data_IF_647272324265
#
_entry.id   IF_647272324265
#
_cell.length_a   1.000
_cell.length_b   1.000
_cell.length_c   1.000
_cell.angle_alpha   90.00
_cell.angle_beta   90.00
_cell.angle_gamma   90.00
#
_symmetry.space_group_name_H-M   'P 1'
#
loop_
_entity.id
_entity.type
_entity.pdbx_description
1 polymer ?
#
# COMPACT_ATOMS: atom_id res chain seq x y z
N UNK A 1 -18.19 3.62 2.86
CA UNK A 1 -18.30 4.10 1.64
C UNK A 1 -16.76 3.88 1.36
N UNK A 2 -16.86 2.72 -0.28
CA UNK A 2 -15.72 2.27 -0.47
C UNK A 2 -15.02 3.62 -0.82
N UNK A 3 -13.89 3.76 -1.14
CA UNK A 3 -13.13 4.62 -1.85
C UNK A 3 -12.44 4.75 -3.32
N UNK A 4 -12.77 5.76 -3.70
CA UNK A 4 -12.44 5.88 -5.34
C UNK A 4 -11.01 5.89 -5.56
N UNK A 5 -10.32 6.52 -5.11
CA UNK A 5 -8.98 6.98 -4.97
C UNK A 5 -8.27 6.38 -3.72
N UNK A 6 -6.96 6.66 -3.62
CA UNK A 6 -6.12 6.66 -2.42
C UNK A 6 -6.34 7.39 -1.65
N UNK A 7 -6.26 8.60 -2.22
CA UNK A 7 -6.65 9.84 -1.74
C UNK A 7 -7.47 9.88 -0.38
N UNK A 8 -8.54 9.34 -1.27
CA UNK A 8 -10.38 9.48 -0.54
C UNK A 8 -10.31 8.36 0.69
N UNK A 9 -9.34 7.23 -0.04
CA UNK A 9 -8.97 6.30 1.19
C UNK A 9 -8.21 6.85 2.57
N UNK A 10 -7.45 7.84 2.49
CA UNK A 10 -6.61 8.29 3.20
C UNK A 10 -7.54 9.31 4.52
N UNK A 11 -8.36 9.92 3.36
CA UNK A 11 -9.38 10.88 4.60
C UNK A 11 -10.42 10.26 4.84
N UNK A 12 -10.87 8.68 4.43
CA UNK A 12 -11.60 7.97 5.16
C UNK A 12 -11.10 7.25 6.60
N UNK A 13 -10.02 6.53 6.55
CA UNK A 13 -8.54 6.59 7.51
C UNK A 13 -8.78 7.56 8.71
N UNK A 14 -8.45 9.02 8.06
CA UNK A 14 -8.11 10.24 9.11
C UNK A 14 -9.46 10.15 9.68
N UNK A 15 -10.33 10.08 9.06
CA UNK A 15 -12.23 9.65 9.69
C UNK A 15 -12.73 8.88 10.89
N UNK A 16 -11.62 8.04 10.91
CA UNK A 16 -11.90 6.94 11.71
C UNK A 16 -12.34 5.84 11.25
N UNK A 17 -12.31 5.51 9.83
CA UNK A 17 -12.56 3.91 9.74
C UNK A 17 -11.29 3.27 9.53
N UNK A 18 -11.23 2.23 9.91
CA UNK A 18 -10.26 0.82 9.95
C UNK A 18 -9.17 0.94 9.06
N UNK A 19 -7.69 1.31 9.33
CA UNK A 19 -6.90 1.53 8.07
C UNK A 19 -7.03 -0.08 7.31
N UNK A 20 -6.83 -1.02 7.92
CA UNK A 20 -6.69 -2.01 6.91
C UNK A 20 -7.60 -2.55 6.09
N UNK A 21 -9.45 -2.14 6.51
CA UNK A 21 -10.38 -2.23 5.92
C UNK A 21 -10.24 -1.41 5.01
N UNK A 22 -10.06 -0.33 4.84
CA UNK A 22 -10.02 0.53 4.00
C UNK A 22 -9.35 0.46 2.91
N UNK A 23 -7.97 0.39 3.31
CA UNK A 23 -6.85 -0.21 2.25
C UNK A 23 -7.10 -1.31 1.55
N UNK A 24 -7.69 -2.89 1.63
CA UNK A 24 -8.13 -3.47 1.54
C UNK A 24 -9.19 -3.09 0.28
N UNK A 25 -10.29 -2.09 0.79
CA UNK A 25 -11.48 -1.95 -0.48
C UNK A 25 -10.75 -1.04 -1.52
N UNK A 26 -9.51 -0.35 -1.29
CA UNK A 26 -8.87 0.78 -2.10
C UNK A 26 -8.32 -0.35 -3.20
N UNK A 27 -7.58 -1.15 -2.66
CA UNK A 27 -7.20 -2.33 -3.54
C UNK A 27 -8.13 -3.00 -4.27
N UNK A 28 -8.98 -3.91 -3.46
CA UNK A 28 -10.47 -3.42 -4.66
C UNK A 28 -11.13 -2.89 -5.76
N UNK A 29 -10.91 -2.17 -5.55
CA UNK A 29 -11.26 -0.64 -6.68
C UNK A 29 -10.29 -0.58 -7.29
N UNK A 30 -8.95 -0.26 -7.19
CA UNK A 30 -8.15 -0.46 -7.93
C UNK A 30 -7.84 -1.64 -9.13
N UNK A 31 -7.83 -2.99 -8.64
CA UNK A 31 -8.08 -3.95 -9.46
C UNK A 31 -9.12 -4.31 -10.16
N UNK A 32 -10.39 -3.97 -9.71
CA UNK A 32 -11.64 -3.73 -10.67
C UNK A 32 -12.03 -2.60 -11.31
N UNK A 33 -10.95 -2.05 -11.44
CA UNK A 33 -11.17 -0.59 -12.53
C UNK A 33 -11.25 -1.64 -13.82
N UNK A 34 -11.96 -0.52 -14.98
CA UNK A 34 -11.88 -1.26 -16.27
C UNK A 34 -10.53 -1.19 -17.00
N UNK A 35 -9.82 0.36 -16.90
CA UNK A 35 -8.24 0.77 -17.56
C UNK A 35 -7.42 0.77 -16.80
N UNK A 36 -6.34 0.77 -17.60
CA UNK A 36 -5.15 0.93 -16.80
C UNK A 36 -5.12 2.60 -16.52
N UNK A 37 -6.04 3.84 -17.60
CA UNK A 37 -6.01 4.97 -17.23
C UNK A 37 -6.81 4.98 -16.14
N UNK A 38 -7.92 4.54 -15.68
CA UNK A 38 -8.85 4.44 -14.27
C UNK A 38 -8.38 3.85 -13.42
N UNK A 39 -6.95 2.96 -13.07
CA UNK A 39 -6.14 2.53 -12.02
C UNK A 39 -5.22 3.52 -12.01
N UNK A 40 -4.43 4.36 -12.77
CA UNK A 40 -3.56 5.27 -12.79
C UNK A 40 -4.31 6.27 -11.76
N UNK A 41 -5.76 7.21 -12.73
CA UNK A 41 -6.48 7.85 -11.95
C UNK A 41 -6.68 7.99 -10.53
N UNK A 42 -6.79 6.50 -10.21
CA UNK A 42 -6.90 6.79 -8.47
C UNK A 42 -6.36 6.41 -7.42
N UNK A 43 -4.45 6.37 -8.12
CA UNK A 43 -3.50 6.65 -7.24
C UNK A 43 -2.75 8.00 -8.06
N UNK A 44 -3.03 8.96 -8.72
CA UNK A 44 -2.49 9.95 -9.20
C UNK A 44 -2.10 11.16 -8.10
N UNK A 45 -3.71 11.14 -7.87
CA UNK A 45 -3.69 12.09 -6.49
C UNK A 45 -2.75 12.28 -5.31
N UNK A 46 -2.31 13.53 -4.56
CA UNK A 46 -1.80 12.62 -3.62
C UNK A 46 -2.47 13.39 -2.48
N UNK A 47 -2.59 11.69 -1.63
CA UNK A 47 -2.75 11.86 -0.28
C UNK A 47 -2.32 12.98 0.61
N UNK A 48 -2.82 13.64 1.39
CA UNK A 48 -1.95 14.84 2.50
C UNK A 48 -1.61 13.77 3.46
N UNK A 49 -0.65 14.21 3.79
CA UNK A 49 0.25 13.50 4.68
C UNK A 49 -0.36 14.17 6.14
N UNK A 50 -0.54 12.85 7.05
CA UNK A 50 -1.26 12.62 8.27
C UNK A 50 -0.84 13.00 9.47
N UNK A 51 0.74 12.98 9.43
CA UNK A 51 1.21 12.68 10.79
C UNK A 51 1.63 11.85 11.65
N UNK A 52 0.75 10.54 10.80
CA UNK A 52 0.99 9.09 11.45
C UNK A 52 2.43 8.82 10.25
N UNK A 53 3.81 8.60 10.51
CA UNK A 53 4.66 8.73 9.90
C UNK A 53 4.43 7.39 8.79
N UNK A 54 3.97 5.71 9.79
CA UNK A 54 4.00 4.66 9.17
C UNK A 54 2.76 4.24 7.87
N UNK A 55 1.23 5.22 8.23
CA UNK A 55 0.55 5.29 7.48
C UNK A 55 1.11 6.05 5.61
N UNK A 56 1.29 7.24 6.32
CA UNK A 56 2.15 7.88 5.40
C UNK A 56 3.27 6.86 4.51
N UNK A 57 4.39 6.53 4.82
CA UNK A 57 4.94 5.82 4.25
C UNK A 57 4.25 4.62 3.11
N UNK A 58 3.32 3.57 4.44
CA UNK A 58 2.48 2.86 3.89
C UNK A 58 1.82 3.01 2.30
N UNK A 59 1.01 4.35 2.43
CA UNK A 59 0.45 5.01 1.42
C UNK A 59 1.43 5.16 0.16
N UNK A 60 2.56 5.81 0.54
CA UNK A 60 3.31 5.39 -0.89
C UNK A 60 4.01 4.31 -1.60
N UNK A 61 4.26 3.25 -0.45
CA UNK A 61 4.68 1.76 -0.71
C UNK A 61 3.51 1.06 -1.76
N UNK A 62 2.59 1.45 -1.21
CA UNK A 62 1.05 0.68 -1.64
C UNK A 62 1.22 1.40 -3.40
N UNK A 63 1.02 2.95 -3.42
CA UNK A 63 0.69 3.58 -4.82
C UNK A 63 2.11 3.29 -5.81
N UNK A 64 3.46 3.10 -5.26
CA UNK A 64 4.25 2.44 -6.67
C UNK A 64 4.73 0.72 -6.68
N UNK A 65 4.14 0.36 -5.62
CA UNK A 65 3.51 -1.48 -5.82
C UNK A 65 2.35 -1.80 -6.57
N UNK A 66 1.63 -1.16 -6.54
CA UNK A 66 0.36 -1.15 -7.46
C UNK A 66 0.74 -0.68 -9.39
N UNK A 67 1.29 0.46 -9.08
CA UNK A 67 1.43 0.72 -10.35
C UNK A 67 2.71 0.29 -11.14
N UNK A 68 3.44 -0.76 -10.45
CA UNK A 68 4.48 -1.89 -10.88
C UNK A 68 4.03 -2.92 -11.16
N UNK A 69 2.94 -3.27 -10.42
CA UNK A 69 2.30 -4.73 -10.47
C UNK A 69 1.46 -4.87 -11.73
N UNK A 70 0.59 -3.55 -12.06
CA UNK A 70 -0.05 -3.42 -13.33
C UNK A 70 1.03 -3.14 -14.24
N UNK A 71 2.00 -2.82 -14.02
CA UNK A 71 3.01 -2.46 -15.32
C UNK A 71 2.24 -1.26 -16.46
N UNK A 72 1.78 -0.40 -15.09
CA UNK A 72 0.94 1.26 -15.89
C UNK A 72 2.27 1.95 -16.44
N UNK A 73 3.47 1.68 -16.68
CA UNK A 73 4.05 2.53 -17.25
C UNK A 73 4.65 3.66 -16.32
N UNK A 74 4.30 4.25 -14.95
CA UNK A 74 5.11 5.42 -14.77
C UNK A 74 4.45 4.90 -13.13
N UNK A 75 4.98 5.62 -12.27
CA UNK A 75 4.67 6.03 -10.91
C UNK A 75 4.38 7.83 -10.24
N UNK A 76 3.20 7.49 -9.65
CA UNK A 76 3.14 8.80 -9.12
C UNK A 76 4.28 9.05 -8.53
N UNK A 77 4.65 10.92 -8.61
CA UNK A 77 5.71 11.63 -8.25
C UNK A 77 5.84 11.28 -6.56
N UNK A 78 4.61 11.68 -6.57
CA UNK A 78 4.16 11.95 -4.90
C UNK A 78 4.73 10.89 -3.71
N UNK A 79 4.56 9.38 -4.48
CA UNK A 79 4.54 8.27 -3.86
C UNK A 79 6.22 8.01 -3.58
N UNK A 80 7.00 8.79 -4.55
CA UNK A 80 9.13 8.76 -4.01
C UNK A 80 9.25 9.90 -2.79
N UNK A 81 8.08 10.41 -2.27
CA UNK A 81 8.57 12.22 -1.55
C UNK A 81 9.65 11.27 -0.33
N UNK A 82 10.39 11.97 0.19
CA UNK A 82 11.14 11.92 1.59
C UNK A 82 10.09 11.68 2.63
N UNK A 83 9.41 12.07 2.48
CA UNK A 83 8.43 12.46 3.84
C UNK A 83 7.47 10.69 3.71
N UNK A 84 7.67 9.85 3.00
CA UNK A 84 6.94 8.82 2.59
C UNK A 84 7.77 8.07 2.66
N UNK A 85 8.98 7.71 3.51
CA UNK A 85 9.94 6.76 3.44
C UNK A 85 10.22 7.35 5.39
N UNK A 86 10.54 5.63 6.18
CA UNK A 86 10.18 5.83 7.55
C UNK A 86 12.11 5.94 7.95
N UNK A 87 12.44 6.74 8.31
CA UNK A 87 13.80 6.80 8.84
C UNK A 87 14.27 5.43 9.36
N UNK A 88 13.22 4.43 10.11
CA UNK A 88 13.85 3.25 11.09
C UNK A 88 12.87 1.83 10.46
N UNK A 89 13.43 1.26 9.79
CA UNK A 89 12.64 0.34 9.36
C UNK A 89 11.46 -0.79 10.27
N UNK A 90 10.43 -0.73 9.56
CA UNK A 90 9.03 -1.05 10.35
C UNK A 90 8.94 -2.75 9.54
N UNK A 91 8.93 -3.70 10.58
CA UNK A 91 8.81 -5.08 9.95
C UNK A 91 7.64 -4.74 10.43
N UNK A 92 6.52 -5.13 9.57
CA UNK A 92 4.94 -5.18 9.86
C UNK A 92 4.21 -6.42 10.38
N UNK A 93 5.07 -7.79 10.88
CA UNK A 93 4.68 -8.50 11.91
C UNK A 93 4.85 -8.35 13.09
N UNK A 94 4.07 -7.97 13.86
CA UNK A 94 4.58 -7.56 15.41
C UNK A 94 5.59 -8.93 15.85
N UNK A 95 5.98 -8.23 16.71
CA UNK A 95 7.10 -9.44 17.92
C UNK A 95 7.61 -10.11 17.00
N UNK A 96 7.73 -9.89 15.82
CA UNK A 96 9.18 -10.39 14.76
C UNK A 96 10.63 -10.85 15.40
N UNK A 97 10.28 -12.04 15.23
CA UNK A 97 12.04 -12.56 15.69
C UNK A 97 12.85 -12.57 14.92
N UNK A 98 14.42 -12.35 15.23
CA UNK A 98 15.27 -12.59 14.02
C UNK A 98 15.17 -13.06 13.39
N UNK A 99 14.49 -14.40 13.16
CA UNK A 99 14.24 -15.11 11.73
C UNK A 99 13.67 -14.62 11.01
N UNK A 100 12.18 -14.55 11.75
CA UNK A 100 11.52 -13.41 10.73
C UNK A 100 11.78 -12.29 10.06
N UNK A 101 12.85 -11.43 10.80
CA UNK A 101 12.79 -10.08 10.14
C UNK A 101 14.22 -10.29 9.41
N UNK A 102 14.62 -11.17 9.11
CA UNK A 102 15.28 -11.61 8.32
C UNK A 102 14.98 -12.45 6.81
N UNK A 103 13.79 -13.12 7.28
CA UNK A 103 13.07 -13.24 5.58
C UNK A 103 12.37 -12.34 5.61
N UNK A 104 11.22 -11.17 6.15
CA UNK A 104 10.98 -10.51 4.93
C UNK A 104 12.00 -9.50 4.64
N UNK A 105 13.00 -9.34 4.97
CA UNK A 105 13.85 -8.43 4.65
C UNK A 105 13.88 -8.66 3.12
N UNK A 106 14.17 -10.44 2.90
CA UNK A 106 14.30 -10.90 1.00
C UNK A 106 13.08 -10.78 1.31
N UNK A 107 12.05 -11.07 1.93
CA UNK A 107 10.63 -11.55 0.88
C UNK A 107 10.26 -10.11 0.47
N UNK A 108 10.37 -9.31 1.29
CA UNK A 108 9.13 -7.99 1.01
C UNK A 108 10.05 -7.25 -0.52
N UNK A 109 8.33 -6.91 -1.14
CA UNK A 109 8.58 -6.54 -2.29
C UNK A 109 9.67 -5.23 -2.86
N UNK A 110 10.39 -4.71 -3.61
CA UNK A 110 11.51 -3.82 -3.55
C UNK A 110 10.41 -2.42 -3.05
N UNK A 111 9.16 -2.41 -3.61
CA UNK A 111 8.75 -0.86 -3.40
C UNK A 111 7.99 -0.43 -2.03
N UNK A 112 8.00 -1.78 -1.51
CA UNK A 112 7.96 -1.67 0.47
C UNK A 112 9.22 -1.40 1.21
N UNK A 113 10.16 -2.02 0.83
CA UNK A 113 11.21 -1.80 1.14
C UNK A 113 12.02 -0.54 1.11
N UNK A 114 11.81 0.03 -0.21
CA UNK A 114 12.39 1.38 -0.39
C UNK A 114 11.84 2.46 0.49
N UNK A 115 10.84 2.36 1.34
CA UNK A 115 9.93 3.04 2.15
C UNK A 115 10.35 2.38 3.45
N UNK A 116 11.12 1.85 3.87
CA UNK A 116 11.59 0.80 5.08
C UNK A 116 10.80 0.28 5.38
N UNK A 117 9.51 -0.32 5.05
CA UNK A 117 8.61 -1.18 5.16
C UNK A 117 8.84 -2.77 4.85
N UNK A 118 9.28 -3.72 5.96
CA UNK A 118 9.46 -5.39 5.50
C UNK A 118 8.47 -6.18 5.76
N UNK A 119 7.59 -6.99 4.63
CA UNK A 119 6.51 -7.43 4.76
C UNK A 119 6.43 -8.58 3.85
N UNK A 120 5.82 -9.22 3.94
CA UNK A 120 5.41 -10.72 2.95
C UNK A 120 5.61 -10.45 1.35
N UNK A 121 5.84 -11.09 0.75
CA UNK A 121 6.30 -10.97 -0.52
C UNK A 121 4.55 -10.70 -1.37
N UNK A 122 3.27 -11.43 -0.51
CA UNK A 122 2.26 -10.77 -0.92
C UNK A 122 1.74 -9.70 0.05
N UNK A 123 2.00 -8.64 0.18
CA UNK A 123 1.77 -7.11 0.95
C UNK A 123 0.05 -7.38 1.05
N UNK A 124 -0.52 -7.05 -0.29
CA UNK A 124 -1.74 -6.35 -0.01
C UNK A 124 -3.01 -7.30 -0.49
N UNK A 125 -3.79 -7.34 0.69
CA UNK A 125 -5.12 -7.74 0.48
C UNK A 125 -6.11 -7.04 -0.15
N UNK A 126 -7.11 -7.71 -0.34
CA UNK A 126 -8.57 -7.16 -1.18
C UNK A 126 -9.79 -7.58 -0.25
N UNK A 127 -10.08 -6.48 -0.34
CA UNK A 127 -11.91 -6.80 0.53
C UNK A 127 -12.42 -7.85 -0.17
N UNK A 128 -12.36 -8.34 -1.74
CA UNK A 128 -13.26 -9.12 -2.83
C UNK A 128 -12.12 -9.98 -3.31
N UNK A 129 -11.33 -10.11 -3.39
CA UNK A 129 -10.04 -10.55 -3.99
C UNK A 129 -10.54 -12.09 -4.09
N UNK A 130 -9.59 -12.93 -5.13
CA UNK A 130 -10.32 -14.64 -4.98
C UNK A 130 -9.71 -15.17 -3.70
N UNK A 131 -10.34 -15.97 -3.16
CA UNK A 131 -10.05 -16.22 -1.40
C UNK A 131 -8.67 -17.37 -2.30
N UNK A 132 -7.99 -17.37 -0.86
CA UNK A 132 -6.78 -18.70 -1.48
C UNK A 132 -7.52 -19.48 -1.38
N UNK A 133 -7.13 -20.90 -2.19
CA UNK A 133 -7.53 -21.62 -2.87
C UNK A 133 -7.79 -22.45 -1.53
N UNK A 134 -9.35 -23.05 -1.20
CA UNK A 134 -9.88 -23.62 0.14
C UNK A 134 -9.07 -25.07 0.02
N UNK A 135 -8.03 -25.06 0.11
CA UNK A 135 -7.65 -26.62 0.38
C UNK A 135 -7.80 -27.17 1.16
#
# INVERSE_FOLDING_TARGET
MRPNTLAEAVENIQAGSPRDAVLAEFVDTFDLAKTDQDRYGSIERAPKLTGDLRLDALVGAIAEYLAKQRRLGRVPHWAADPARRLASPWFTTASASDAMREYLTFASPAEFASHNIFTEERPLRRARGPQPAKT
#
